data_IF_681889460955
#
_entry.id   IF_681889460955
#
_cell.length_a   1.000
_cell.length_b   1.000
_cell.length_c   1.000
_cell.angle_alpha   90.00
_cell.angle_beta   90.00
_cell.angle_gamma   90.00
#
_symmetry.space_group_name_H-M   'P 1'
#
loop_
_entity.id
_entity.type
_entity.pdbx_description
1 polymer ?
#
# COMPACT_ATOMS: atom_id res chain seq x y z
N UNK A 1 10.89 2.67 28.12
CA UNK A 1 10.36 4.02 27.39
C UNK A 1 11.32 4.19 26.31
N UNK A 2 10.80 4.57 25.10
CA UNK A 2 11.36 4.87 23.53
C UNK A 2 12.57 5.89 23.92
N UNK A 3 12.47 6.76 24.15
CA UNK A 3 13.04 7.84 24.38
C UNK A 3 13.83 8.14 25.79
N UNK A 4 14.99 8.97 26.15
CA UNK A 4 15.32 9.65 27.40
C UNK A 4 15.49 10.87 27.51
N UNK A 5 15.37 11.07 29.00
CA UNK A 5 15.36 12.73 29.26
C UNK A 5 15.92 13.79 28.35
N UNK A 6 17.45 12.99 28.13
CA UNK A 6 18.26 13.71 27.22
C UNK A 6 17.72 14.09 25.80
N UNK A 7 17.05 13.33 25.40
CA UNK A 7 16.44 13.37 24.43
C UNK A 7 15.17 14.29 24.39
N UNK A 8 14.74 14.37 25.52
CA UNK A 8 13.05 15.24 25.55
C UNK A 8 13.50 16.73 25.80
N UNK A 9 14.99 16.85 26.25
CA UNK A 9 15.37 18.10 26.54
C UNK A 9 16.19 18.50 25.24
N UNK A 10 16.49 17.87 24.53
CA UNK A 10 17.30 18.17 22.98
C UNK A 10 15.95 18.86 22.11
N UNK A 11 14.81 17.81 22.17
CA UNK A 11 13.48 18.11 21.51
C UNK A 11 12.97 18.60 21.81
N UNK A 12 12.89 19.86 22.82
CA UNK A 12 12.16 20.55 23.57
C UNK A 12 10.53 19.72 23.84
N UNK A 13 10.86 19.07 24.64
CA UNK A 13 9.44 18.20 25.59
C UNK A 13 9.82 16.76 25.29
N UNK A 14 8.54 15.73 26.17
CA UNK A 14 8.68 14.34 26.34
C UNK A 14 7.79 13.84 24.81
N UNK A 15 7.80 12.73 24.35
CA UNK A 15 6.98 12.22 23.54
C UNK A 15 5.83 13.02 23.29
N UNK A 16 5.35 13.00 21.95
CA UNK A 16 3.28 13.16 21.91
C UNK A 16 3.06 11.93 22.73
N UNK A 17 2.12 12.08 23.28
CA UNK A 17 1.05 11.11 23.77
C UNK A 17 0.11 10.58 23.05
N UNK A 18 -0.17 9.53 22.50
CA UNK A 18 -1.19 8.90 21.83
C UNK A 18 -2.35 10.29 21.45
N UNK A 19 -3.32 10.28 20.44
CA UNK A 19 -4.14 10.45 20.13
C UNK A 19 -3.89 12.50 20.12
N UNK A 20 -3.06 13.28 21.20
CA UNK A 20 -2.89 14.08 21.08
C UNK A 20 -2.74 15.36 19.77
N UNK A 21 -3.17 16.28 20.10
CA UNK A 21 -2.36 17.37 18.50
C UNK A 21 -0.59 17.12 18.08
N UNK A 22 -1.08 16.81 16.94
CA UNK A 22 0.16 16.90 16.07
C UNK A 22 0.79 18.17 15.95
N UNK A 23 1.71 18.37 16.26
CA UNK A 23 2.20 20.44 16.30
C UNK A 23 2.94 20.30 15.18
N UNK A 24 3.83 21.63 14.60
CA UNK A 24 4.39 21.49 13.95
C UNK A 24 5.88 21.08 14.81
N UNK A 25 6.23 21.08 16.27
CA UNK A 25 7.49 20.52 16.88
C UNK A 25 7.45 18.75 16.05
N UNK A 26 6.48 18.16 16.35
CA UNK A 26 6.40 16.73 16.04
C UNK A 26 6.11 16.79 14.84
N UNK A 27 5.78 17.31 13.87
CA UNK A 27 6.15 17.63 12.06
C UNK A 27 7.84 18.04 11.98
N UNK A 28 8.39 18.97 12.26
CA UNK A 28 9.91 19.33 12.05
C UNK A 28 10.60 17.79 12.64
N UNK A 29 10.34 17.16 14.12
CA UNK A 29 11.04 15.89 14.14
C UNK A 29 10.75 15.46 12.99
N UNK A 30 9.62 14.67 12.72
CA UNK A 30 9.66 13.74 12.12
C UNK A 30 10.56 14.13 10.50
N UNK A 31 10.43 15.27 10.02
CA UNK A 31 10.63 15.83 8.74
C UNK A 31 12.55 16.03 8.62
N UNK A 32 13.14 15.90 10.31
CA UNK A 32 14.38 15.91 10.24
C UNK A 32 14.80 14.56 10.42
N UNK A 33 13.77 13.74 10.82
CA UNK A 33 14.75 12.29 11.11
C UNK A 33 14.92 11.71 9.97
N UNK A 34 13.31 12.15 9.07
CA UNK A 34 13.82 11.68 7.21
C UNK A 34 14.51 11.66 6.71
N UNK A 35 14.70 13.06 6.49
CA UNK A 35 16.06 13.70 5.95
C UNK A 35 17.66 13.41 6.13
N UNK A 36 17.65 13.50 7.44
CA UNK A 36 18.95 12.48 8.01
C UNK A 36 19.22 11.04 7.73
N UNK A 37 17.89 10.04 8.00
CA UNK A 37 18.33 8.94 7.41
C UNK A 37 18.39 8.93 5.85
N UNK A 38 17.51 9.83 5.29
CA UNK A 38 18.02 9.48 3.53
C UNK A 38 19.65 10.00 3.35
N UNK A 39 20.28 10.71 4.09
CA UNK A 39 21.47 11.36 3.52
C UNK A 39 22.29 10.01 4.55
N UNK A 40 22.16 9.21 5.33
CA UNK A 40 23.04 8.29 5.63
C UNK A 40 22.50 6.97 5.02
N UNK A 41 21.53 7.04 4.64
CA UNK A 41 21.49 5.63 3.29
C UNK A 41 21.89 6.00 1.92
N UNK A 42 22.13 7.16 1.90
CA UNK A 42 22.93 7.94 0.36
C UNK A 42 24.63 7.85 0.52
N UNK A 43 25.05 7.99 1.56
CA UNK A 43 26.48 8.05 2.08
C UNK A 43 26.47 6.59 2.35
N UNK A 44 26.13 5.94 2.60
CA UNK A 44 26.02 4.16 2.48
C UNK A 44 26.19 3.69 1.53
N UNK A 45 25.11 3.71 0.72
CA UNK A 45 25.50 3.55 -0.52
C UNK A 45 26.39 3.96 -1.89
N UNK A 46 26.80 5.15 -1.57
CA UNK A 46 28.60 5.89 -1.86
C UNK A 46 29.39 4.65 -1.65
N UNK A 47 29.09 4.63 -0.43
CA UNK A 47 30.29 4.34 0.19
C UNK A 47 30.67 2.27 0.34
N UNK A 48 29.53 1.81 0.11
CA UNK A 48 29.40 0.64 -0.86
C UNK A 48 29.76 0.43 -2.04
N UNK A 49 29.38 1.08 -2.90
CA UNK A 49 29.44 1.28 -4.22
C UNK A 49 31.58 1.59 -4.44
N UNK A 50 31.74 2.95 -4.00
CA UNK A 50 33.56 2.94 -3.54
C UNK A 50 34.13 1.75 -3.43
N UNK A 51 33.66 0.77 -2.37
CA UNK A 51 34.69 -0.62 -2.11
C UNK A 51 34.11 -1.40 -3.39
N UNK A 52 33.21 -1.06 -4.35
CA UNK A 52 32.49 -3.16 -4.55
C UNK A 52 32.93 -2.58 -6.09
N UNK A 53 32.44 -1.56 -6.94
CA UNK A 53 32.64 -0.99 -7.93
C UNK A 53 31.41 -1.39 -8.92
N UNK A 54 30.41 -2.24 -7.78
CA UNK A 54 28.99 -2.70 -8.73
C UNK A 54 28.01 -1.70 -8.96
N UNK A 55 27.77 -2.05 -10.19
CA UNK A 55 26.50 -1.25 -10.49
C UNK A 55 25.15 -1.27 -10.04
N UNK A 56 24.75 -2.27 -9.50
CA UNK A 56 23.58 -2.39 -8.61
C UNK A 56 23.96 -3.07 -7.65
N UNK A 57 22.58 -2.32 -6.57
CA UNK A 57 22.41 -2.55 -5.59
C UNK A 57 21.06 -3.07 -5.00
N UNK A 58 21.46 -4.18 -4.33
CA UNK A 58 20.51 -5.18 -3.02
C UNK A 58 20.15 -4.03 -1.40
N UNK A 59 18.74 -4.03 -1.54
CA UNK A 59 18.61 -3.43 -0.17
C UNK A 59 17.67 -4.59 0.68
N UNK A 60 18.06 -4.43 1.65
CA UNK A 60 17.05 -5.44 2.99
C UNK A 60 17.50 -4.74 4.50
N UNK A 61 16.81 -5.26 5.51
CA UNK A 61 17.05 -4.64 6.48
C UNK A 61 15.42 -3.71 6.60
N UNK A 62 14.96 -3.23 8.16
CA UNK A 62 13.92 -3.07 8.49
C UNK A 62 13.82 -1.15 7.28
N UNK A 63 14.72 -0.72 7.59
CA UNK A 63 15.02 1.19 6.96
C UNK A 63 14.95 1.05 5.67
N UNK A 64 14.87 -0.20 4.76
CA UNK A 64 15.29 -0.39 3.23
C UNK A 64 13.37 -0.36 2.64
N UNK A 65 12.12 -0.65 4.31
CA UNK A 65 11.00 0.16 3.48
C UNK A 65 10.76 1.10 3.53
N UNK A 66 11.92 2.25 3.77
CA UNK A 66 11.82 3.65 3.66
C UNK A 66 11.74 3.63 2.33
N UNK A 67 10.62 4.00 1.39
CA UNK A 67 10.37 4.29 0.32
C UNK A 67 11.09 5.55 -0.86
N UNK A 68 10.90 6.35 0.29
CA UNK A 68 11.52 7.82 -0.17
C UNK A 68 12.96 8.20 0.08
N UNK A 69 13.64 7.10 0.66
CA UNK A 69 15.40 7.20 0.91
C UNK A 69 15.29 6.36 -0.35
N UNK A 70 14.83 5.25 -0.30
CA UNK A 70 14.96 3.91 -1.73
C UNK A 70 14.90 4.61 -3.24
N UNK A 71 13.87 5.76 -3.15
CA UNK A 71 13.59 6.64 -4.51
C UNK A 71 14.97 7.29 -4.26
N UNK A 72 15.10 8.34 -3.45
CA UNK A 72 16.72 9.21 -2.92
C UNK A 72 18.15 8.56 -3.78
N UNK A 73 18.08 6.92 -2.89
CA UNK A 73 19.13 6.61 -3.83
C UNK A 73 19.70 6.29 -4.71
N UNK A 74 18.16 5.52 -5.49
CA UNK A 74 18.31 5.17 -6.75
C UNK A 74 18.17 6.83 -8.26
N UNK A 75 17.34 7.81 -7.35
CA UNK A 75 18.09 9.27 -8.72
C UNK A 75 19.55 9.59 -8.36
N UNK A 76 19.68 9.91 -6.72
CA UNK A 76 21.33 10.25 -6.54
C UNK A 76 22.39 9.62 -6.40
N UNK A 77 21.95 8.19 -6.31
CA UNK A 77 23.34 6.83 -5.91
C UNK A 77 24.15 6.84 -7.31
N UNK A 78 25.25 6.04 -7.00
CA UNK A 78 26.23 5.59 -8.49
C UNK A 78 25.46 4.13 -8.72
N UNK A 79 24.22 3.86 -8.92
CA UNK A 79 23.99 2.32 -9.00
C UNK A 79 22.56 2.76 -10.16
N UNK A 80 22.83 2.00 -11.51
CA UNK A 80 21.45 1.35 -12.48
C UNK A 80 20.37 1.28 -11.83
N UNK A 81 20.50 0.31 -11.09
CA UNK A 81 19.44 -0.23 -10.75
C UNK A 81 19.87 -0.66 -9.50
N UNK A 82 18.29 -0.60 -8.09
CA UNK A 82 17.97 -0.93 -7.06
C UNK A 82 16.93 -1.85 -6.74
N UNK A 83 17.59 -3.13 -6.38
CA UNK A 83 16.54 -4.12 -5.92
C UNK A 83 15.90 -3.84 -4.45
N UNK A 84 15.22 -4.02 -4.03
CA UNK A 84 14.52 -3.85 -2.27
C UNK A 84 13.75 -5.47 -2.19
N UNK A 85 14.13 -6.17 -1.27
CA UNK A 85 13.17 -7.05 -0.75
C UNK A 85 11.81 -6.31 -0.43
N UNK A 86 10.48 -7.20 -0.85
CA UNK A 86 9.41 -6.68 0.03
C UNK A 86 8.96 -6.69 1.40
N UNK A 87 9.73 -7.86 1.92
CA UNK A 87 9.62 -8.25 3.04
C UNK A 87 10.68 -7.65 3.92
N UNK A 88 11.46 -6.56 3.36
CA UNK A 88 12.59 -6.42 3.62
C UNK A 88 13.18 -6.39 5.47
N UNK A 89 12.19 -6.03 6.13
CA UNK A 89 12.68 -6.15 7.97
C UNK A 89 12.59 -7.53 8.34
N UNK A 90 12.77 -8.15 9.48
CA UNK A 90 12.91 -9.31 9.74
C UNK A 90 12.54 -10.93 9.47
N UNK A 91 11.15 -10.22 9.23
CA UNK A 91 10.47 -11.47 8.49
C UNK A 91 10.92 -12.00 7.33
N UNK A 92 11.62 -11.07 6.41
CA UNK A 92 12.49 -11.46 5.16
C UNK A 92 13.90 -12.59 5.48
N UNK A 93 14.11 -12.51 6.89
CA UNK A 93 15.14 -13.41 7.66
C UNK A 93 15.28 -14.82 7.11
N UNK A 94 13.77 -15.10 7.56
CA UNK A 94 13.44 -16.27 7.32
C UNK A 94 14.00 -17.10 5.42
N UNK A 95 13.54 -16.08 4.47
CA UNK A 95 13.84 -16.25 3.38
C UNK A 95 15.22 -16.43 3.21
N UNK A 96 16.33 -15.66 3.74
CA UNK A 96 17.08 -15.29 3.62
C UNK A 96 18.38 -16.39 4.09
N UNK A 97 17.73 -17.17 5.80
CA UNK A 97 18.27 -18.16 6.02
C UNK A 97 18.26 -19.39 5.07
N UNK A 98 16.86 -19.51 4.14
CA UNK A 98 16.96 -20.62 3.62
C UNK A 98 17.64 -20.64 2.44
N UNK A 99 18.17 -19.29 1.96
CA UNK A 99 18.86 -19.07 0.71
C UNK A 99 20.10 -19.49 0.91
N UNK A 100 20.51 -18.85 2.16
CA UNK A 100 21.92 -18.83 2.44
C UNK A 100 22.24 -20.54 2.97
N UNK A 101 21.76 -21.59 3.36
CA UNK A 101 21.78 -22.38 3.45
C UNK A 101 21.94 -23.34 2.18
N UNK A 102 21.21 -23.51 1.02
CA UNK A 102 20.71 -23.47 -0.04
C UNK A 102 21.79 -23.29 -1.10
N UNK A 103 22.32 -21.81 -1.37
CA UNK A 103 23.42 -21.67 -1.61
C UNK A 103 24.67 -21.60 -1.26
N UNK A 104 25.07 -21.19 0.01
CA UNK A 104 26.32 -21.07 0.72
C UNK A 104 26.42 -21.96 1.31
N UNK A 105 26.16 -23.44 2.16
CA UNK A 105 26.05 -24.68 2.53
C UNK A 105 26.17 -25.44 1.88
N UNK A 106 25.19 -25.65 0.96
CA UNK A 106 25.06 -26.59 -0.33
C UNK A 106 25.28 -26.93 -1.27
N UNK A 107 25.79 -25.34 -1.84
CA UNK A 107 26.47 -25.38 -3.14
C UNK A 107 25.78 -25.52 -4.40
N UNK A 108 24.24 -25.70 -3.89
CA UNK A 108 23.24 -24.95 -5.20
C UNK A 108 23.63 -24.14 -6.04
N UNK A 109 23.67 -23.94 -6.98
CA UNK A 109 23.22 -23.25 -8.02
C UNK A 109 22.39 -22.03 -7.91
N UNK A 110 22.56 -20.57 -7.99
CA UNK A 110 22.05 -19.66 -8.31
C UNK A 110 21.21 -19.48 -9.51
N UNK A 111 19.72 -19.81 -9.65
CA UNK A 111 19.56 -19.77 -10.57
C UNK A 111 18.56 -18.09 -11.09
N UNK A 112 18.84 -17.12 -11.92
CA UNK A 112 18.52 -15.79 -11.79
C UNK A 112 17.16 -15.99 -12.45
N UNK A 113 15.92 -15.92 -12.19
CA UNK A 113 14.71 -15.67 -12.85
C UNK A 113 14.09 -14.27 -13.19
N UNK A 114 14.07 -13.78 -14.22
CA UNK A 114 13.20 -12.51 -14.88
C UNK A 114 12.29 -12.58 -15.19
N UNK A 115 11.10 -11.18 -14.80
CA UNK A 115 11.80 -10.08 -14.44
C UNK A 115 11.90 -9.86 -12.99
N UNK A 116 10.73 -11.30 -12.37
CA UNK A 116 11.02 -11.01 -10.94
C UNK A 116 10.70 -12.59 -9.94
N UNK A 117 11.52 -12.96 -9.31
CA UNK A 117 11.59 -14.18 -8.86
C UNK A 117 10.64 -14.38 -7.53
N UNK A 118 10.04 -12.99 -7.01
CA UNK A 118 9.18 -13.19 -5.96
C UNK A 118 7.40 -12.99 -5.83
N UNK A 119 7.62 -13.40 -7.94
CA UNK A 119 5.54 -13.18 -7.93
C UNK A 119 5.17 -12.32 -7.24
N UNK A 120 5.31 -11.43 -7.84
CA UNK A 120 4.50 -10.23 -6.80
C UNK A 120 4.59 -9.97 -5.49
N UNK A 121 5.51 -11.22 -4.82
CA UNK A 121 5.28 -11.59 -3.42
C UNK A 121 3.81 -12.23 -2.36
N UNK A 122 3.14 -12.51 -3.98
CA UNK A 122 2.51 -13.81 -3.77
C UNK A 122 2.36 -15.14 -2.92
N UNK A 123 3.18 -15.19 -1.81
CA UNK A 123 3.89 -15.83 -0.94
C UNK A 123 3.55 -16.92 -0.20
N UNK A 124 2.03 -16.50 0.39
CA UNK A 124 0.91 -17.10 1.45
C UNK A 124 0.18 -18.13 1.03
N UNK A 125 -0.95 -18.45 1.61
CA UNK A 125 -2.66 -18.75 1.48
C UNK A 125 -3.05 -18.61 0.62
N UNK A 126 -3.72 -19.47 -0.04
CA UNK A 126 -5.14 -18.79 -1.02
C UNK A 126 -6.12 -19.84 -0.46
N UNK A 127 -7.35 -19.08 -0.36
CA UNK A 127 -8.40 -19.47 -0.06
C UNK A 127 -8.91 -20.14 -1.20
N UNK A 128 -9.93 -21.73 -1.12
CA UNK A 128 -11.12 -21.88 -2.17
C UNK A 128 -12.37 -21.91 -2.16
N UNK A 129 -12.67 -21.34 -3.78
CA UNK A 129 -14.44 -21.15 -3.96
C UNK A 129 -15.33 -21.73 -3.01
N UNK A 130 -14.56 -22.89 -2.96
CA UNK A 130 -15.96 -23.64 -2.12
C UNK A 130 -15.26 -23.50 -0.36
N UNK A 131 -14.31 -22.94 0.11
CA UNK A 131 -14.30 -23.15 1.66
C UNK A 131 -14.95 -21.52 1.72
N UNK A 132 -14.98 -20.68 0.84
CA UNK A 132 -15.57 -19.54 1.14
C UNK A 132 -17.24 -19.73 1.10
N UNK A 133 -17.18 -20.46 0.14
CA UNK A 133 -18.78 -20.42 0.15
C UNK A 133 -19.58 -21.16 1.14
N UNK A 134 -18.62 -22.45 1.80
CA UNK A 134 -19.39 -23.02 3.09
C UNK A 134 -19.05 -22.34 4.00
N UNK A 135 -18.69 -20.90 4.07
CA UNK A 135 -18.01 -19.90 5.12
C UNK A 135 -19.40 -19.43 5.21
N UNK A 136 -19.90 -18.48 4.01
CA UNK A 136 -20.95 -17.81 3.49
C UNK A 136 -21.82 -17.57 3.97
N UNK A 137 -22.05 -19.19 3.20
CA UNK A 137 -23.65 -19.87 4.11
C UNK A 137 -23.53 -20.61 5.41
N UNK A 138 -22.85 -20.72 5.80
CA UNK A 138 -22.46 -20.46 7.58
C UNK A 138 -23.04 -19.61 8.11
N UNK A 139 -22.64 -18.68 7.87
CA UNK A 139 -22.17 -17.35 8.45
C UNK A 139 -23.78 -16.36 7.98
N UNK A 140 -24.69 -16.94 6.78
CA UNK A 140 -25.74 -16.54 6.75
C UNK A 140 -25.83 -15.26 5.97
N UNK A 141 -24.43 -14.96 5.48
CA UNK A 141 -23.83 -14.11 4.19
C UNK A 141 -24.77 -14.06 3.06
N UNK A 142 -25.27 -12.68 2.57
CA UNK A 142 -25.89 -12.19 1.34
C UNK A 142 -24.65 -12.18 0.11
N UNK A 143 -24.88 -12.57 -0.78
CA UNK A 143 -23.89 -12.78 -1.62
C UNK A 143 -24.18 -13.26 -3.14
N UNK A 144 -23.37 -12.33 -4.18
CA UNK A 144 -24.04 -12.31 -5.75
C UNK A 144 -22.24 -13.54 -6.23
N UNK A 145 -22.90 -14.26 -6.63
CA UNK A 145 -21.54 -14.97 -7.37
C UNK A 145 -21.24 -14.35 -8.80
N UNK A 146 -19.86 -14.55 -9.18
CA UNK A 146 -19.90 -14.62 -10.88
C UNK A 146 -18.41 -15.32 -11.30
N UNK A 147 -18.44 -16.30 -11.40
CA UNK A 147 -18.12 -17.54 -12.20
C UNK A 147 -16.81 -16.80 -13.17
N UNK A 148 -17.44 -15.67 -14.13
CA UNK A 148 -16.57 -15.28 -14.66
C UNK A 148 -15.94 -13.81 -14.48
N UNK A 149 -14.53 -14.16 -14.86
CA UNK A 149 -13.50 -13.45 -14.51
C UNK A 149 -13.48 -11.78 -15.15
N UNK A 150 -13.50 -12.13 -16.10
CA UNK A 150 -14.30 -10.74 -16.38
C UNK A 150 -15.75 -10.08 -16.13
N UNK A 151 -17.08 -10.57 -16.07
CA UNK A 151 -17.65 -10.37 -15.68
C UNK A 151 -17.76 -9.59 -13.93
N UNK A 152 -16.59 -10.36 -13.35
CA UNK A 152 -16.17 -10.03 -11.71
C UNK A 152 -15.63 -8.38 -12.43
N UNK A 153 -14.69 -8.61 -12.53
CA UNK A 153 -13.46 -7.30 -12.56
C UNK A 153 -14.98 -5.96 -13.13
N UNK A 154 -15.81 -6.20 -14.46
CA UNK A 154 -16.31 -5.53 -14.98
C UNK A 154 -17.43 -5.02 -13.65
N UNK A 155 -18.17 -5.62 -12.87
CA UNK A 155 -18.61 -5.12 -11.81
C UNK A 155 -18.27 -4.05 -10.64
N UNK A 156 -17.08 -4.71 -10.08
CA UNK A 156 -16.22 -3.97 -9.01
C UNK A 156 -15.52 -2.91 -9.67
N UNK A 157 -15.39 -2.77 -11.06
CA UNK A 157 -14.81 -1.54 -11.39
C UNK A 157 -16.27 -0.76 -12.00
N UNK A 158 -16.96 -0.80 -11.93
CA UNK A 158 -17.95 -0.12 -11.68
C UNK A 158 -18.92 0.59 -10.52
N UNK A 159 -18.45 -0.14 -9.42
CA UNK A 159 -18.54 0.12 -8.07
C UNK A 159 -17.36 1.05 -7.85
N UNK A 160 -16.48 0.71 -8.03
CA UNK A 160 -15.10 2.01 -7.76
C UNK A 160 -15.20 2.89 -8.50
N UNK A 161 -15.68 2.91 -9.78
CA UNK A 161 -16.28 4.30 -10.25
C UNK A 161 -16.95 4.94 -10.04
N UNK A 162 -18.59 4.73 -9.10
CA UNK A 162 -19.27 5.18 -8.15
C UNK A 162 -18.88 5.63 -7.11
N UNK A 163 -17.60 5.24 -6.84
CA UNK A 163 -16.89 5.72 -5.13
C UNK A 163 -17.43 4.37 -4.08
N UNK A 164 -17.18 3.71 -4.31
CA UNK A 164 -17.70 2.30 -3.22
C UNK A 164 -16.47 2.14 -3.16
N UNK A 165 -15.68 1.94 -2.13
CA UNK A 165 -14.86 1.40 -0.90
C UNK A 165 -15.17 -0.34 -1.09
N UNK A 166 -14.28 -0.69 -1.72
CA UNK A 166 -14.05 -2.30 -1.65
C UNK A 166 -12.77 -3.26 -1.51
N UNK A 167 -12.93 -3.80 -0.50
CA UNK A 167 -12.44 -5.11 0.20
C UNK A 167 -11.88 -5.92 -0.64
N UNK A 168 -11.15 -6.23 -1.25
CA UNK A 168 -10.61 -6.99 -2.29
C UNK A 168 -9.80 -8.47 -1.71
N UNK A 169 -10.06 -9.55 -1.90
CA UNK A 169 -9.55 -10.59 -1.33
C UNK A 169 -9.29 -11.78 -2.41
N UNK A 170 -8.18 -12.01 -3.34
CA UNK A 170 -8.23 -13.03 -4.43
C UNK A 170 -6.67 -13.54 -3.75
N UNK A 171 -6.74 -15.25 -4.81
CA UNK A 171 -5.76 -15.53 -5.21
C UNK A 171 -4.19 -15.44 -3.62
N UNK A 172 -3.03 -15.97 -4.20
CA UNK A 172 -2.34 -16.02 -2.73
C UNK A 172 -2.22 -14.64 -2.16
N UNK A 173 -2.30 -14.86 -0.71
CA UNK A 173 -1.70 -13.28 0.29
C UNK A 173 -0.20 -13.29 -0.13
N UNK A 174 -0.14 -11.98 -0.05
CA UNK A 174 1.38 -11.26 0.22
C UNK A 174 2.17 -11.41 0.82
N UNK A 175 3.40 -11.71 0.72
CA UNK A 175 4.68 -11.64 1.86
C UNK A 175 5.43 -10.03 1.72
N UNK A 176 5.06 -9.99 3.40
CA UNK A 176 5.52 -8.64 3.27
C UNK A 176 4.67 -7.49 4.27
N UNK A 177 4.69 -5.97 4.73
CA UNK A 177 4.12 -5.32 4.92
C UNK A 177 3.12 -4.69 4.32
N UNK A 178 3.17 -4.60 2.80
CA UNK A 178 2.35 -4.15 1.59
C UNK A 178 1.29 -5.00 1.52
N UNK A 179 0.05 -4.39 0.88
CA UNK A 179 -1.20 -4.95 0.20
C UNK A 179 -0.69 -4.62 -0.89
N UNK A 180 -0.60 -5.73 -2.21
CA UNK A 180 -0.40 -5.42 -3.71
C UNK A 180 -1.29 -6.13 -4.58
N UNK A 181 -2.67 -5.76 -4.29
CA UNK A 181 -3.82 -6.79 -4.99
C UNK A 181 -4.22 -7.69 -4.52
N UNK A 182 -3.84 -8.39 -3.57
CA UNK A 182 -4.01 -9.63 -3.21
C UNK A 182 -5.01 -9.80 -1.75
N UNK A 183 -4.89 -8.54 -0.68
CA UNK A 183 -5.46 -8.38 0.83
C UNK A 183 -5.68 -6.87 0.72
N UNK A 184 -6.02 -5.94 -0.39
CA UNK A 184 -6.53 -5.11 -0.47
C UNK A 184 -7.87 -4.34 -0.14
N UNK A 185 -7.89 -2.90 0.42
CA UNK A 185 -9.15 -1.92 0.20
C UNK A 185 -8.57 -1.05 -0.98
N UNK A 186 -9.45 -1.28 -2.05
CA UNK A 186 -9.44 -0.26 -3.03
C UNK A 186 -10.71 0.68 -3.19
N UNK A 187 -10.17 1.70 -3.87
CA UNK A 187 -10.91 2.87 -4.27
C UNK A 187 -10.65 3.78 -5.05
N UNK A 188 -11.55 4.61 -5.64
CA UNK A 188 -11.23 5.83 -6.95
C UNK A 188 -9.98 6.64 -6.36
N UNK A 189 -9.11 6.79 -7.32
CA UNK A 189 -8.54 7.59 -6.77
C UNK A 189 -8.32 9.01 -7.17
N UNK A 190 -9.40 9.10 -8.19
CA UNK A 190 -9.82 10.82 -8.73
C UNK A 190 -10.73 11.37 -7.90
N UNK A 191 -11.47 10.83 -6.88
CA UNK A 191 -12.48 11.39 -6.13
C UNK A 191 -11.48 12.26 -4.89
N UNK A 192 -11.68 13.59 -5.05
CA UNK A 192 -11.30 14.52 -3.69
C UNK A 192 -11.95 14.42 -2.22
N UNK A 193 -13.08 12.88 -2.01
CA UNK A 193 -13.00 13.12 -1.03
C UNK A 193 -12.47 11.42 -0.66
N UNK A 194 -11.84 10.74 -1.48
CA UNK A 194 -11.88 8.93 -1.21
C UNK A 194 -10.47 9.13 0.10
N UNK A 195 -9.90 10.10 -0.10
CA UNK A 195 -8.86 9.60 1.06
C UNK A 195 -9.28 9.96 2.58
N UNK A 196 -10.11 10.69 2.87
CA UNK A 196 -10.81 11.41 3.71
C UNK A 196 -11.55 9.84 4.27
N UNK A 197 -13.10 9.54 3.32
CA UNK A 197 -13.58 8.42 3.61
C UNK A 197 -12.93 7.77 3.79
N UNK A 198 -11.84 6.68 3.07
CA UNK A 198 -11.44 5.68 3.64
C UNK A 198 -10.46 5.73 5.31
N UNK A 199 -9.64 6.71 5.26
CA UNK A 199 -9.20 6.95 6.39
C UNK A 199 -9.81 7.42 7.86
N UNK A 200 -11.04 7.73 7.42
CA UNK A 200 -12.03 7.59 8.47
C UNK A 200 -12.93 7.30 9.11
N UNK A 201 -13.92 6.05 7.52
CA UNK A 201 -14.85 5.19 7.71
C UNK A 201 -14.35 4.17 8.15
N UNK A 202 -13.29 3.77 7.20
CA UNK A 202 -12.32 2.71 7.41
C UNK A 202 -11.37 1.85 8.08
N UNK A 203 -10.30 2.71 8.00
CA UNK A 203 -8.95 2.94 8.74
C UNK A 203 -9.11 3.67 10.21
N UNK A 204 -9.94 4.26 10.34
CA UNK A 204 -10.29 4.55 11.60
C UNK A 204 -8.87 5.14 12.20
N UNK A 205 -8.26 6.05 11.24
CA UNK A 205 -6.98 6.61 11.29
C UNK A 205 -6.84 7.97 10.99
N UNK A 206 -5.65 8.96 11.27
CA UNK A 206 -5.89 10.04 10.88
C UNK A 206 -5.93 10.07 9.42
N UNK A 207 -6.91 11.69 9.26
CA UNK A 207 -7.49 11.68 7.96
C UNK A 207 -6.82 11.86 6.87
N UNK A 208 -5.66 12.17 7.10
CA UNK A 208 -4.61 12.84 6.12
C UNK A 208 -3.66 11.58 5.50
N UNK A 209 -3.32 10.64 5.92
CA UNK A 209 -2.48 9.56 5.51
C UNK A 209 -2.74 9.32 4.13
N UNK A 210 -1.94 9.65 3.39
CA UNK A 210 -2.17 9.47 1.74
C UNK A 210 -1.91 8.58 1.79
N UNK A 211 -2.51 7.16 0.32
CA UNK A 211 -2.65 6.03 -0.10
C UNK A 211 -1.66 5.83 -1.02
N UNK A 212 -1.52 4.42 -1.25
CA UNK A 212 -0.31 4.31 -2.33
C UNK A 212 -1.54 4.20 -3.62
N UNK A 213 -0.80 4.30 -5.01
CA UNK A 213 -1.55 3.98 -6.05
C UNK A 213 -0.77 2.48 -6.56
N UNK A 214 -2.15 2.02 -6.65
CA UNK A 214 -1.79 0.67 -8.05
C UNK A 214 -1.65 1.13 -9.47
N UNK A 215 -1.44 1.32 -10.64
CA UNK A 215 -1.09 1.40 -11.78
C UNK A 215 -0.89 0.46 -12.70
N UNK A 216 -1.55 0.07 -13.79
CA UNK A 216 -1.32 -0.68 -14.88
C UNK A 216 0.14 -0.38 -15.65
N UNK A 217 1.16 -1.24 -15.34
CA UNK A 217 2.89 -1.21 -15.87
C UNK A 217 2.87 -0.38 -17.35
N UNK A 218 1.78 -1.00 -18.24
CA UNK A 218 2.29 -0.02 -19.44
C UNK A 218 1.40 1.79 -19.29
N UNK A 219 1.03 2.09 -18.44
CA UNK A 219 1.06 3.49 -17.96
C UNK A 219 1.41 3.87 -16.87
N UNK A 220 2.63 3.69 -16.63
CA UNK A 220 3.21 4.26 -15.13
C UNK A 220 3.91 5.22 -15.83
N UNK A 221 4.67 5.39 -16.80
CA UNK A 221 5.37 6.83 -17.41
C UNK A 221 4.21 7.55 -17.83
N UNK A 222 3.39 7.61 -17.80
CA UNK A 222 1.99 8.36 -18.50
C UNK A 222 1.60 9.05 -16.78
N UNK A 223 1.46 8.70 -15.64
CA UNK A 223 1.01 9.20 -15.26
C UNK A 223 2.19 9.33 -13.96
N UNK A 224 3.08 8.59 -13.64
CA UNK A 224 3.96 8.96 -12.71
C UNK A 224 5.94 9.48 -13.59
N UNK A 225 6.15 10.64 -13.13
CA UNK A 225 7.73 10.26 -13.21
C UNK A 225 8.46 9.26 -13.27
N UNK A 226 8.23 7.64 -14.03
CA UNK A 226 9.24 6.85 -13.91
C UNK A 226 9.36 6.51 -15.54
N UNK A 227 10.55 5.85 -16.06
CA UNK A 227 10.84 5.42 -17.41
C UNK A 227 9.69 4.27 -17.84
N UNK A 228 9.64 4.19 -18.68
CA UNK A 228 8.69 3.28 -19.43
C UNK A 228 8.55 1.78 -19.61
N UNK A 229 9.59 1.80 -19.06
CA UNK A 229 10.56 0.33 -18.37
C UNK A 229 10.49 0.09 -16.53
N UNK A 230 9.99 1.21 -16.29
CA UNK A 230 10.79 0.90 -14.88
C UNK A 230 9.62 0.55 -14.07
N UNK A 231 9.92 -0.49 -12.86
CA UNK A 231 9.03 -1.34 -12.47
C UNK A 231 9.16 -0.71 -11.03
N UNK A 232 7.87 -0.59 -10.11
CA UNK A 232 7.83 -0.24 -8.80
C UNK A 232 6.73 -1.52 -8.56
N UNK A 233 6.78 -2.93 -8.34
CA UNK A 233 5.52 -4.18 -8.18
C UNK A 233 5.34 -4.18 -6.67
N UNK A 234 6.24 -3.02 -5.79
CA UNK A 234 6.27 -3.78 -4.27
C UNK A 234 5.88 -2.41 -3.22
N UNK A 235 5.51 -1.57 -4.04
CA UNK A 235 5.14 -0.01 -3.34
C UNK A 235 6.63 0.11 -2.39
N UNK A 236 8.04 0.52 -2.99
CA UNK A 236 9.22 0.36 -2.27
C UNK A 236 9.86 1.63 -2.56
N UNK A 237 9.26 2.30 -4.03
CA UNK A 237 9.81 3.37 -3.95
C UNK A 237 8.63 4.78 -4.33
N UNK A 238 8.88 5.70 -4.46
CA UNK A 238 7.82 7.08 -4.66
C UNK A 238 8.89 8.10 -6.17
N UNK A 239 7.47 8.46 -6.41
CA UNK A 239 7.38 8.92 -7.67
C UNK A 239 6.93 10.02 -7.73
N UNK A 240 7.15 11.11 -8.10
CA UNK A 240 6.00 12.25 -8.24
C UNK A 240 5.54 11.82 -9.87
N UNK A 241 3.78 12.77 -9.21
CA UNK A 241 2.89 12.49 -10.23
C UNK A 241 3.59 13.33 -11.41
N UNK A 242 2.94 12.85 -13.20
CA UNK A 242 3.53 13.68 -13.98
C UNK A 242 3.01 15.00 -14.05
N UNK A 243 3.80 15.90 -15.04
CA UNK A 243 3.06 17.24 -15.04
C UNK A 243 1.83 17.78 -15.72
N UNK A 244 1.62 16.68 -16.60
CA UNK A 244 -0.05 16.77 -16.89
C UNK A 244 -1.26 16.42 -16.40
N UNK A 245 -1.03 15.37 -15.46
CA UNK A 245 -1.80 15.33 -14.09
C UNK A 245 -1.62 16.30 -12.83
N UNK A 246 -0.85 16.89 -12.84
CA UNK A 246 -0.78 17.64 -11.83
C UNK A 246 -1.86 19.10 -11.77
N UNK A 247 -2.40 19.38 -10.72
CA UNK A 247 -3.06 20.58 -10.66
C UNK A 247 -2.25 22.34 -10.20
N UNK A 248 -2.57 23.12 -10.44
CA UNK A 248 -1.83 24.22 -9.48
C UNK A 248 -2.57 23.89 -8.66
N UNK A 249 -1.83 24.71 -7.42
CA UNK A 249 -2.44 24.75 -6.04
C UNK A 249 -3.53 25.81 -5.97
N UNK A 250 -4.20 25.77 -5.76
CA UNK A 250 -5.38 26.44 -5.26
C UNK A 250 -5.23 28.07 -4.83
N UNK A 251 -5.67 29.36 -5.31
CA UNK A 251 -5.26 30.23 -4.20
C UNK A 251 -5.18 30.48 -2.74
N UNK A 252 -4.54 30.92 -2.07
CA UNK A 252 -4.33 30.11 -0.36
C UNK A 252 -3.85 29.67 -0.30
N UNK A 253 -3.10 28.30 -0.91
CA UNK A 253 -2.01 27.30 -0.61
C UNK A 253 -0.98 27.77 0.12
N UNK A 254 -0.85 29.06 -0.18
CA UNK A 254 0.62 29.50 1.22
C UNK A 254 0.06 29.78 2.34
N UNK A 255 -1.03 30.00 2.38
CA UNK A 255 -1.96 30.35 3.84
C UNK A 255 -2.21 29.44 4.45
N UNK A 256 -2.65 28.08 4.21
CA UNK A 256 -2.04 26.43 4.59
C UNK A 256 -1.45 25.96 5.58
N UNK A 257 -1.32 25.81 6.57
CA UNK A 257 0.15 24.94 7.66
C UNK A 257 -0.26 23.96 7.99
N UNK A 258 0.42 22.60 8.28
CA UNK A 258 0.78 22.12 8.66
C UNK A 258 -0.47 20.85 7.89
N UNK A 259 -1.37 20.07 8.76
CA UNK A 259 -2.43 19.12 7.83
C UNK A 259 -3.43 20.05 7.25
N UNK A 260 -3.50 20.88 6.83
CA UNK A 260 -4.62 21.66 6.24
C UNK A 260 -3.51 21.87 5.09
N UNK A 261 -2.48 21.72 4.56
CA UNK A 261 -2.03 21.39 3.08
C UNK A 261 -2.37 19.79 2.03
N UNK A 262 -3.28 19.19 3.39
CA UNK A 262 -3.36 17.75 2.35
C UNK A 262 -4.75 17.93 1.92
N UNK A 263 -5.69 18.85 2.39
CA UNK A 263 -6.69 19.10 2.20
C UNK A 263 -7.16 19.32 0.64
N UNK A 264 -5.96 20.33 0.15
CA UNK A 264 -6.08 20.44 -1.21
C UNK A 264 -5.60 19.93 -2.24
N UNK A 265 -6.59 19.78 -3.33
CA UNK A 265 -6.00 18.94 -4.69
C UNK A 265 -5.28 19.23 -5.36
N UNK A 266 -4.11 18.20 -5.78
CA UNK A 266 -3.03 18.64 -6.97
C UNK A 266 -2.70 18.06 -7.62
N UNK A 267 -3.96 17.20 -8.06
CA UNK A 267 -3.63 16.18 -9.15
C UNK A 267 -5.32 15.44 -9.57
N UNK A 268 -4.99 15.20 -10.81
CA UNK A 268 -6.34 14.38 -11.37
C UNK A 268 -6.22 13.38 -10.08
N UNK A 269 -5.89 12.41 -9.64
CA UNK A 269 -5.42 11.22 -8.58
C UNK A 269 -5.43 11.70 -7.10
N UNK A 270 -5.84 12.84 -6.45
CA UNK A 270 -5.85 13.56 -5.59
C UNK A 270 -5.19 12.93 -4.10
N UNK A 271 -6.20 11.44 -4.25
CA UNK A 271 -6.46 10.55 -3.10
C UNK A 271 -4.79 10.10 -2.76
N UNK A 272 -3.66 10.07 -3.78
CA UNK A 272 -2.97 9.27 -3.57
C UNK A 272 -1.60 10.23 -3.40
N UNK A 273 -2.10 11.14 -4.08
CA UNK A 273 -1.07 12.39 -4.53
C UNK A 273 -0.50 13.53 -3.05
N UNK A 274 0.92 13.02 -2.81
CA UNK A 274 1.34 14.21 -1.52
C UNK A 274 1.30 15.25 -1.65
N UNK A 275 1.80 16.34 -0.40
CA UNK A 275 2.00 17.74 -0.69
C UNK A 275 2.98 18.04 -1.86
N UNK A 276 3.88 17.58 -2.26
CA UNK A 276 5.18 17.86 -2.87
C UNK A 276 4.95 16.82 -4.10
N UNK A 277 3.66 16.63 -4.58
CA UNK A 277 2.76 15.69 -6.02
C UNK A 277 3.55 14.45 -6.13
N UNK A 278 4.41 13.44 -4.85
CA UNK A 278 5.02 12.22 -4.98
C UNK A 278 3.62 11.44 -4.85
N UNK A 279 3.91 10.28 -4.74
CA UNK A 279 3.48 8.79 -4.80
C UNK A 279 3.94 7.81 -4.86
N UNK A 280 3.65 7.05 -3.69
CA UNK A 280 4.20 5.48 -3.27
C UNK A 280 3.59 4.47 -4.78
N UNK A 281 4.23 4.62 -5.95
CA UNK A 281 3.88 3.53 -7.31
C UNK A 281 3.68 2.21 -7.02
N UNK A 282 2.55 1.27 -7.00
CA UNK A 282 2.73 -0.40 -7.62
C UNK A 282 2.69 -0.30 -8.75
N UNK A 283 3.20 -0.47 -9.53
CA UNK A 283 3.27 -1.13 -10.86
C UNK A 283 2.52 -2.55 -11.14
N UNK A 284 1.30 -2.63 -11.97
CA UNK A 284 0.72 -4.43 -11.94
C UNK A 284 0.69 -4.14 -13.38
N UNK A 285 0.84 -5.55 -13.80
CA UNK A 285 0.43 -6.55 -14.95
C UNK A 285 0.17 -7.84 -14.53
N UNK A 286 -0.51 -8.31 -15.92
CA UNK A 286 -1.01 -9.70 -15.98
C UNK A 286 -0.15 -10.80 -15.14
N UNK A 287 1.09 -10.94 -15.49
CA UNK A 287 2.00 -12.34 -15.80
C UNK A 287 2.68 -12.12 -13.93
N UNK A 288 2.51 -11.22 -13.76
CA UNK A 288 2.79 -10.98 -11.59
C UNK A 288 1.35 -11.08 -11.24
N UNK A 289 0.07 -10.19 -11.79
CA UNK A 289 -1.04 -9.98 -10.91
C UNK A 289 -2.27 -10.50 -11.24
N UNK A 290 -2.28 -11.07 -12.29
CA UNK A 290 -3.56 -11.57 -12.81
C UNK A 290 -4.87 -11.11 -13.27
N UNK A 291 -5.72 -11.55 -12.22
CA UNK A 291 -7.17 -10.64 -12.03
C UNK A 291 -7.08 -9.32 -11.77
N UNK A 292 -5.83 -8.90 -10.97
CA UNK A 292 -5.97 -7.52 -10.49
C UNK A 292 -5.34 -6.72 -11.75
N UNK A 293 -4.83 -7.06 -12.96
CA UNK A 293 -4.74 -6.35 -13.78
C UNK A 293 -5.88 -6.33 -14.54
N UNK A 294 -6.91 -6.84 -14.82
CA UNK A 294 -7.50 -7.33 -15.85
C UNK A 294 -8.58 -6.28 -14.75
N UNK A 295 -8.64 -6.10 -13.51
CA UNK A 295 -10.04 -5.34 -13.15
C UNK A 295 -9.06 -3.45 -12.97
N UNK A 296 -7.89 -3.36 -12.95
CA UNK A 296 -7.26 -1.77 -13.19
C UNK A 296 -7.58 -1.60 -14.57
N UNK A 297 -7.51 -2.53 -16.12
CA UNK A 297 -7.99 -2.19 -17.17
C UNK A 297 -9.30 -2.10 -17.70
N UNK A 298 -10.27 -3.07 -16.86
CA UNK A 298 -11.68 -2.60 -16.35
C UNK A 298 -12.02 -1.33 -16.29
N UNK A 299 -11.50 -0.90 -15.12
CA UNK A 299 -11.62 0.29 -14.43
C UNK A 299 -10.79 1.53 -15.43
N UNK A 300 -9.90 1.34 -16.22
CA UNK A 300 -9.11 1.92 -16.99
C UNK A 300 -10.75 2.50 -18.32
N UNK A 301 -11.24 1.53 -18.39
CA UNK A 301 -11.80 1.57 -19.89
C UNK A 301 -13.33 2.03 -19.58
N UNK A 302 -13.49 1.83 -17.97
CA UNK A 302 -14.92 2.84 -17.75
C UNK A 302 -14.57 4.42 -17.00
N UNK A 303 -13.68 4.77 -16.92
CA UNK A 303 -12.98 5.78 -16.43
C UNK A 303 -11.96 6.78 -16.78
N UNK A 304 -10.95 6.17 -18.00
CA UNK A 304 -9.83 6.90 -18.67
C UNK A 304 -8.69 6.63 -17.55
N UNK A 305 -8.92 6.55 -16.54
CA UNK A 305 -8.00 6.33 -15.56
C UNK A 305 -7.46 4.95 -14.80
N UNK A 306 -5.98 4.51 -15.67
CA UNK A 306 -5.55 3.31 -15.42
C UNK A 306 -4.89 2.99 -13.79
N UNK A 307 -5.93 4.26 -12.69
CA UNK A 307 -4.67 3.81 -11.64
C UNK A 307 -6.12 3.57 -10.34
N UNK A 308 -5.54 2.58 -9.11
CA UNK A 308 -6.58 2.37 -8.66
C UNK A 308 -5.72 3.12 -7.29
N UNK A 309 -6.49 3.56 -5.62
CA UNK A 309 -6.03 2.84 -4.79
C UNK A 309 -6.30 2.07 -4.48
N UNK A 310 -4.88 1.35 -3.39
CA UNK A 310 -4.37 0.22 -2.91
C UNK A 310 -3.69 1.15 -1.33
N UNK A 311 -4.72 -0.23 -0.33
CA UNK A 311 -4.13 0.08 1.15
C UNK A 311 -4.78 -1.39 1.70
N UNK A 312 -3.85 -1.74 2.39
CA UNK A 312 -3.86 -2.85 3.53
C UNK A 312 -5.56 -3.22 3.78
N UNK A 313 -5.54 -4.61 3.61
CA UNK A 313 -7.13 -4.86 3.83
C UNK A 313 -6.90 -5.04 5.69
N UNK A 314 -6.87 -4.72 6.53
CA UNK A 314 -6.65 -4.43 8.19
C UNK A 314 -7.62 -3.01 8.53
N UNK A 315 -7.86 -2.97 9.75
CA UNK A 315 -7.91 -2.05 10.35
C UNK A 315 -6.99 -1.10 11.48
N UNK A 316 -6.71 -0.14 11.74
CA UNK A 316 -5.75 0.06 12.84
C UNK A 316 -5.37 -1.01 14.31
N UNK A 317 -4.21 -1.08 14.31
CA UNK A 317 -4.16 -2.36 15.04
C UNK A 317 -3.62 -3.15 14.90
N UNK A 318 -4.38 -4.38 13.84
CA UNK A 318 -4.40 -5.19 13.13
C UNK A 318 -3.34 -5.55 11.73
N UNK A 319 -3.13 -7.27 11.83
CA UNK A 319 -2.31 -7.22 10.83
C UNK A 319 -3.43 -6.81 9.35
N UNK A 320 -2.59 -7.70 8.10
CA UNK A 320 -3.30 -7.85 7.07
C UNK A 320 -4.42 -8.99 6.94
N UNK A 321 -5.52 -9.15 6.40
CA UNK A 321 -6.50 -10.10 6.81
C UNK A 321 -5.68 -11.48 5.67
N UNK A 322 -6.11 -12.69 6.72
CA UNK A 322 -5.46 -13.73 5.82
C UNK A 322 -6.38 -14.54 5.47
N UNK A 323 -7.00 -14.88 5.88
CA UNK A 323 -8.39 -15.78 5.79
C UNK A 323 -10.02 -15.24 5.64
N UNK A 324 -11.25 -15.79 4.61
CA UNK A 324 -12.12 -15.44 4.38
C UNK A 324 -12.83 -14.52 5.67
N UNK A 325 -13.00 -15.64 6.99
CA UNK A 325 -13.32 -15.03 8.35
C UNK A 325 -12.79 -14.21 8.48
N UNK A 326 -11.57 -13.54 8.42
CA UNK A 326 -11.10 -13.03 9.02
C UNK A 326 -11.35 -11.34 8.19
N UNK A 327 -11.85 -11.32 6.55
CA UNK A 327 -11.55 -10.89 5.74
C UNK A 327 -13.56 -9.69 6.03
N UNK A 328 -14.64 -10.82 6.15
CA UNK A 328 -15.63 -10.27 6.21
C UNK A 328 -15.93 -9.79 7.67
N UNK A 329 -15.47 -10.58 8.28
CA UNK A 329 -15.33 -9.37 10.00
C UNK A 329 -15.02 -8.19 9.95
N UNK A 330 -13.74 -8.18 9.05
CA UNK A 330 -13.34 -6.91 8.91
C UNK A 330 -14.29 -5.29 8.14
N UNK A 331 -14.98 -6.83 7.00
CA UNK A 331 -15.76 -5.74 6.45
C UNK A 331 -17.40 -5.38 7.15
N UNK A 332 -17.54 -6.72 8.05
CA UNK A 332 -18.92 -6.02 8.96
C UNK A 332 -18.51 -5.38 9.66
N UNK A 333 -17.55 -5.27 10.39
CA UNK A 333 -17.08 -4.18 11.77
C UNK A 333 -16.85 -2.56 11.09
N UNK A 334 -16.68 -2.56 9.98
CA UNK A 334 -16.02 -1.25 9.11
C UNK A 334 -17.38 -0.82 8.49
N UNK A 335 -16.78 0.50 7.45
CA UNK A 335 -18.12 1.06 6.74
C UNK A 335 -17.54 0.43 5.39
N UNK A 336 -16.99 -0.30 5.26
CA UNK A 336 -16.96 -0.96 3.71
C UNK A 336 -17.71 -1.01 3.25
N UNK A 337 -18.40 -0.88 1.72
CA UNK A 337 -19.47 -0.36 0.90
C UNK A 337 -19.60 -1.73 -0.09
N UNK A 338 -18.73 -2.81 -0.21
CA UNK A 338 -18.29 -3.74 -0.81
C UNK A 338 -17.30 -4.85 -0.66
N UNK A 339 -17.17 -5.89 -0.30
CA UNK A 339 -16.46 -6.92 -0.14
C UNK A 339 -16.32 -8.30 -0.99
N UNK A 340 -15.57 -8.19 -1.93
CA UNK A 340 -14.87 -9.46 -2.97
C UNK A 340 -14.03 -10.32 -1.81
N UNK A 341 -14.42 -11.90 -2.28
CA UNK A 341 -13.88 -12.65 -1.89
C UNK A 341 -14.17 -13.73 -3.02
N UNK A 342 -12.81 -13.88 -3.62
CA UNK A 342 -12.42 -14.52 -5.05
C UNK A 342 -13.73 -14.11 -5.91
N UNK A 343 -14.56 -15.11 -6.09
CA UNK A 343 -16.00 -14.84 -7.09
C UNK A 343 -16.99 -14.53 -6.38
N UNK A 344 -17.09 -14.08 -4.88
CA UNK A 344 -18.15 -13.64 -4.01
C UNK A 344 -18.21 -12.10 -4.18
N UNK A 345 -19.34 -11.49 -4.38
CA UNK A 345 -19.27 -10.23 -3.72
C UNK A 345 -20.70 -10.08 -2.79
N UNK A 346 -19.86 -9.55 -1.92
CA UNK A 346 -21.03 -8.91 -0.82
C UNK A 346 -21.20 -7.61 -0.73
N UNK A 347 -22.46 -7.13 -0.74
CA UNK A 347 -23.16 -5.63 -0.38
C UNK A 347 -23.57 -5.52 0.71
N UNK A 348 -22.60 -4.58 1.44
CA UNK A 348 -23.13 -3.90 3.21
C UNK A 348 -24.47 -3.77 3.18
N UNK A 349 -24.98 -2.70 2.17
CA UNK A 349 -26.14 -2.32 2.19
C UNK A 349 -27.49 -3.01 2.72
N UNK A 350 -27.39 -4.96 2.24
CA UNK A 350 -27.77 -5.86 2.20
C UNK A 350 -28.47 -7.15 3.02
N UNK A 351 -26.60 -7.18 3.80
CA UNK A 351 -25.97 -7.84 4.54
C UNK A 351 -27.69 -7.50 6.10
N UNK A 352 -27.68 -8.93 6.86
CA UNK A 352 -28.74 -9.14 7.55
C UNK A 352 -27.98 -8.21 9.36
N UNK A 353 -28.21 -7.43 9.73
CA UNK A 353 -28.62 -6.23 10.70
C UNK A 353 -27.93 -7.09 11.84
N UNK A 354 -28.33 -8.54 12.22
CA UNK A 354 -28.02 -9.07 13.18
C UNK A 354 -26.41 -9.74 13.31
N UNK A 355 -25.57 -9.91 11.99
CA UNK A 355 -24.52 -10.17 12.20
C UNK A 355 -23.55 -9.08 12.02
N UNK A 356 -24.15 -7.46 12.19
CA UNK A 356 -22.99 -6.26 12.93
C UNK A 356 -22.42 -6.83 13.78
N UNK A 357 -20.72 -6.27 14.01
CA UNK A 357 -19.72 -6.58 14.84
C UNK A 357 -19.95 -5.25 15.57
N UNK A 358 -20.11 -5.27 16.42
CA UNK A 358 -19.81 -4.21 17.42
C UNK A 358 -18.95 -3.28 17.35
N UNK A 359 -19.01 -2.33 16.04
CA UNK A 359 -18.14 -1.37 15.68
C UNK A 359 -17.08 -1.11 17.03
N UNK A 360 -17.48 -0.50 17.72
CA UNK A 360 -16.92 0.10 18.88
C UNK A 360 -16.13 -0.35 19.99
N UNK A 361 -16.58 -1.77 20.54
CA UNK A 361 -16.32 -3.24 20.97
C UNK A 361 -15.11 -3.69 19.97
N UNK A 362 -15.45 -3.84 18.50
CA UNK A 362 -14.05 -4.46 18.06
C UNK A 362 -13.11 -3.60 17.92
N UNK A 363 -13.66 -2.04 17.66
CA UNK A 363 -12.08 -0.94 17.98
C UNK A 363 -11.38 -0.98 19.10
N UNK A 364 -12.34 -1.42 19.82
CA UNK A 364 -12.11 -0.51 21.29
C UNK A 364 -10.77 -1.83 21.95
N UNK A 365 -10.83 -3.34 21.15
CA UNK A 365 -9.96 -3.86 21.24
C UNK A 365 -8.14 -3.65 21.78
N UNK A 366 -8.24 -2.81 19.97
CA UNK A 366 -6.77 -2.39 19.90
C UNK A 366 -6.26 -0.99 20.56
N UNK A 367 -4.76 -0.80 20.87
CA UNK A 367 -4.46 0.08 21.78
C UNK A 367 -4.42 1.10 21.06
N UNK A 368 -4.46 2.32 21.45
CA UNK A 368 -4.49 4.18 20.52
C UNK A 368 -3.27 4.55 20.26
N UNK A 369 -2.53 4.63 19.24
CA UNK A 369 -0.83 5.36 19.22
C UNK A 369 -0.98 7.00 19.20
#
# INVERSE_FOLDING_TARGET
RMTSGRFDALFGGPPRRPEAPITEREMDIAASIQAVTEEAMLRAARHVHAETGMRNLCLAGGVALNCVGNGRVLREGPFDQVWIQPAAGDAGGALGVALFIWHQLLDHPRQVRSPDAQRGSLLGPRATDDGIRAFLDGAGAVYEEYPDEGGLCDVVADLLARGEVVGWFQGRMEFGPRALGSRSILGDPRSRDMQSVMNRKIKFRESFRPFAPSVLRERVDDWFEMRSEEDSPYMLRVAPVRGPHRLPVEDGFGGLRGLDKLKAARSDVPAVTHVDYSARVQTVDAARHGRYARLLQAFEAKTGCPVLINTSFNVRGEPIVCTPEQAHRCFMATNMDVLVLECFVLRKAVQPQGAAVDAGAYLGEFALD
#
